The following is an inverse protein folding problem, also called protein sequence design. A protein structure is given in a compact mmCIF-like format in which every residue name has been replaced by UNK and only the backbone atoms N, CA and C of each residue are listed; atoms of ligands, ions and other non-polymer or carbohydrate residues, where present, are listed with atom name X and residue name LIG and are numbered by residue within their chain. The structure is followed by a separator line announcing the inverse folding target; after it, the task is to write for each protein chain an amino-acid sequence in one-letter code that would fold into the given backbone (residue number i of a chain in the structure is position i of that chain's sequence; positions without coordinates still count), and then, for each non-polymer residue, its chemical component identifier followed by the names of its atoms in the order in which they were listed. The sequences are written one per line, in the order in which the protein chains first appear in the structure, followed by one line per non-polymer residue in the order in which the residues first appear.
data_IF_859615786235
#
_entry.id   IF_859615786235
#
_cell.length_a   1.000
_cell.length_b   1.000
_cell.length_c   1.000
_cell.angle_alpha   90.00
_cell.angle_beta   90.00
_cell.angle_gamma   90.00
#
_symmetry.space_group_name_H-M   'P 1'
#
loop_
_entity.id
_entity.type
_entity.pdbx_description
1 polymer ?
#
# COMPACT_ATOMS: atom_id res chain seq x y z
N UNK A 1 -4.06 27.10 -24.78
CA UNK A 1 -3.44 27.22 -23.30
C UNK A 1 -4.78 28.60 -22.75
N UNK A 2 -5.23 29.41 -23.72
CA UNK A 2 -6.73 30.21 -22.98
C UNK A 2 -7.71 29.45 -22.82
N UNK A 3 -8.27 28.54 -23.91
CA UNK A 3 -9.37 27.80 -24.05
C UNK A 3 -9.72 26.85 -22.46
N UNK A 4 -8.25 26.00 -21.89
CA UNK A 4 -8.32 25.24 -20.57
C UNK A 4 -8.28 26.13 -19.29
N UNK A 5 -7.78 27.11 -19.81
CA UNK A 5 -8.14 28.16 -18.40
C UNK A 5 -9.12 29.20 -18.19
N UNK A 6 -10.17 29.08 -19.40
CA UNK A 6 -11.34 29.07 -19.13
C UNK A 6 -12.28 28.29 -18.70
N UNK A 7 -11.91 27.20 -19.37
CA UNK A 7 -13.00 25.77 -18.93
C UNK A 7 -12.52 25.40 -17.03
N UNK A 8 -11.43 26.03 -16.66
CA UNK A 8 -11.12 25.85 -15.38
C UNK A 8 -11.55 26.47 -14.41
N UNK A 9 -11.79 28.15 -14.56
CA UNK A 9 -12.19 29.19 -13.87
C UNK A 9 -13.77 29.49 -13.82
N UNK A 10 -14.66 28.35 -15.12
CA UNK A 10 -16.18 28.56 -14.40
C UNK A 10 -16.33 27.18 -13.79
N UNK A 11 -15.91 26.03 -14.01
CA UNK A 11 -16.83 24.92 -13.46
C UNK A 11 -15.91 25.02 -11.78
N UNK A 12 -14.58 25.57 -11.02
CA UNK A 12 -14.15 24.96 -9.98
C UNK A 12 -14.12 26.26 -9.10
N UNK A 13 -14.55 27.40 -9.64
CA UNK A 13 -15.26 28.62 -8.56
C UNK A 13 -15.91 28.42 -7.58
N UNK A 14 -17.25 27.40 -7.60
CA UNK A 14 -17.70 27.32 -6.29
C UNK A 14 -16.95 26.65 -4.87
N UNK A 15 -16.54 25.56 -5.87
CA UNK A 15 -15.59 24.77 -5.01
C UNK A 15 -14.39 25.03 -3.62
N UNK A 16 -13.43 25.61 -4.62
CA UNK A 16 -12.34 26.14 -4.34
C UNK A 16 -12.55 27.03 -2.68
N UNK A 17 -13.59 27.59 -2.37
CA UNK A 17 -13.98 28.55 -1.34
C UNK A 17 -14.04 27.29 -0.17
N UNK A 18 -14.82 26.74 -0.99
CA UNK A 18 -15.43 25.84 0.75
C UNK A 18 -14.66 24.69 0.98
N UNK A 19 -13.41 24.01 0.59
CA UNK A 19 -12.01 23.16 0.79
C UNK A 19 -11.36 23.56 1.35
N UNK A 20 -11.03 23.43 2.44
CA UNK A 20 -9.53 23.85 3.24
C UNK A 20 -8.24 23.40 2.07
N UNK A 21 -7.58 24.52 1.99
CA UNK A 21 -6.12 24.57 1.56
C UNK A 21 -5.31 23.12 1.09
N UNK A 22 -5.24 22.75 2.53
CA UNK A 22 -4.87 21.15 3.08
C UNK A 22 -5.36 20.56 1.86
N UNK A 23 -6.81 20.38 2.27
CA UNK A 23 -7.69 19.46 1.43
C UNK A 23 -7.64 19.40 0.21
N UNK A 24 -7.72 20.83 -0.63
CA UNK A 24 -7.50 21.05 -1.80
C UNK A 24 -6.32 20.15 -2.07
N UNK A 25 -5.05 20.38 -2.00
CA UNK A 25 -3.67 20.00 -2.26
C UNK A 25 -3.60 18.09 -1.99
N UNK A 26 -4.31 17.60 -1.05
CA UNK A 26 -4.45 15.97 -1.34
C UNK A 26 -5.37 15.84 -2.87
N UNK A 27 -6.64 16.37 -2.60
CA UNK A 27 -7.60 16.14 -3.97
C UNK A 27 -6.46 16.53 -5.03
N UNK A 28 -5.62 17.40 -5.41
CA UNK A 28 -5.05 18.10 -6.56
C UNK A 28 -3.71 17.01 -7.01
N UNK A 29 -3.17 16.33 -5.65
CA UNK A 29 -1.92 15.61 -5.56
C UNK A 29 -2.40 14.39 -6.11
N UNK A 30 -4.13 13.80 -5.46
CA UNK A 30 -4.50 12.49 -6.56
C UNK A 30 -4.70 12.55 -7.76
N UNK A 31 -5.70 13.66 -8.31
CA UNK A 31 -6.02 13.99 -9.36
C UNK A 31 -4.98 14.32 -10.12
N UNK A 32 -3.61 15.10 -9.66
CA UNK A 32 -2.27 15.10 -10.75
C UNK A 32 -1.86 13.93 -10.95
N UNK A 33 -1.70 13.15 -10.07
CA UNK A 33 -1.20 11.90 -9.87
C UNK A 33 -1.49 10.67 -10.81
N UNK A 34 -3.20 10.36 -10.15
CA UNK A 34 -4.08 9.89 -11.26
C UNK A 34 -4.12 10.11 -12.67
N UNK A 35 -4.04 11.74 -13.60
CA UNK A 35 -3.26 12.08 -14.51
C UNK A 35 -2.43 11.98 -14.81
N UNK A 36 -1.45 12.02 -14.35
CA UNK A 36 -0.15 11.86 -14.95
C UNK A 36 0.46 10.60 -15.33
N UNK A 37 -0.21 9.27 -14.48
CA UNK A 37 -0.22 8.20 -14.61
C UNK A 37 -1.17 7.77 -15.69
N UNK A 38 -1.95 8.33 -16.49
CA UNK A 38 -3.07 8.10 -16.97
C UNK A 38 -2.75 8.58 -18.54
N UNK A 39 -1.96 9.87 -18.30
CA UNK A 39 -1.23 10.18 -19.75
C UNK A 39 -0.55 9.61 -19.89
N UNK A 40 0.52 8.65 -19.13
CA UNK A 40 1.69 7.97 -18.96
C UNK A 40 1.02 7.03 -20.30
N UNK A 41 -0.14 6.25 -19.91
CA UNK A 41 -1.23 5.65 -20.54
C UNK A 41 -1.55 5.96 -21.92
N UNK A 42 -1.91 6.95 -21.60
CA UNK A 42 -2.38 7.85 -22.84
C UNK A 42 -1.16 7.86 -24.20
N UNK A 43 -0.04 8.31 -24.01
CA UNK A 43 0.97 8.36 -24.82
C UNK A 43 1.86 7.00 -24.92
N UNK A 44 1.68 6.41 -24.60
CA UNK A 44 2.10 4.96 -24.46
C UNK A 44 1.22 3.90 -25.30
N UNK A 45 -0.33 4.54 -25.02
CA UNK A 45 -1.12 3.83 -25.93
C UNK A 45 -1.39 4.31 -27.85
N UNK A 46 -0.54 5.64 -27.74
CA UNK A 46 -0.53 6.23 -29.09
C UNK A 46 0.61 5.34 -29.91
N UNK A 47 1.82 4.66 -29.00
CA UNK A 47 2.91 4.24 -29.79
C UNK A 47 2.81 2.88 -29.38
N UNK A 48 2.48 2.51 -30.32
CA UNK A 48 2.32 1.19 -31.24
C UNK A 48 1.47 0.38 -31.04
N UNK A 49 0.06 -0.12 -31.48
CA UNK A 49 -0.95 -1.13 -31.27
C UNK A 49 -0.35 -2.76 -31.28
N UNK A 50 0.95 -3.12 -32.00
CA UNK A 50 2.07 -3.66 -32.32
C UNK A 50 3.06 -4.23 -30.98
N UNK A 51 3.04 -2.99 -29.96
CA UNK A 51 3.87 -3.74 -28.41
C UNK A 51 3.32 -4.47 -28.03
N UNK A 52 2.55 -5.50 -27.94
CA UNK A 52 1.97 -6.74 -27.20
C UNK A 52 1.72 -6.04 -25.96
N UNK A 53 0.87 -6.66 -25.50
CA UNK A 53 -0.44 -6.55 -24.25
C UNK A 53 0.99 -7.05 -23.36
N UNK A 54 1.57 -7.83 -23.26
CA UNK A 54 2.85 -8.48 -22.32
C UNK A 54 3.61 -7.20 -21.92
N UNK A 55 4.14 -6.38 -22.99
CA UNK A 55 4.83 -5.18 -22.77
C UNK A 55 4.26 -3.93 -21.56
N UNK A 56 2.62 -3.73 -22.36
CA UNK A 56 1.78 -2.64 -21.30
C UNK A 56 1.61 -3.62 -19.71
N UNK A 57 1.65 -4.71 -19.51
CA UNK A 57 1.50 -5.11 -18.14
C UNK A 57 2.76 -5.14 -17.76
N UNK A 58 3.87 -5.64 -18.46
CA UNK A 58 5.09 -5.26 -17.41
C UNK A 58 5.62 -4.09 -17.00
N UNK A 59 5.51 -3.14 -18.07
CA UNK A 59 5.71 -1.67 -17.39
C UNK A 59 4.58 -1.34 -16.28
N UNK A 60 3.30 -2.02 -17.03
CA UNK A 60 2.46 -1.65 -15.20
C UNK A 60 3.27 -1.99 -13.88
N UNK A 61 3.43 -3.29 -14.26
CA UNK A 61 4.19 -4.33 -12.75
C UNK A 61 5.34 -3.24 -12.52
N UNK A 62 6.25 -3.00 -13.63
CA UNK A 62 7.49 -2.22 -12.96
C UNK A 62 7.38 -0.89 -12.34
N UNK A 63 6.47 0.28 -12.52
CA UNK A 63 5.18 1.25 -12.19
C UNK A 63 5.64 1.21 -11.05
N UNK A 64 4.57 0.46 -10.47
CA UNK A 64 4.10 -0.30 -9.35
C UNK A 64 5.07 -0.72 -8.49
N UNK A 65 5.76 -1.25 -9.16
CA UNK A 65 7.13 -1.69 -7.97
C UNK A 65 8.02 -0.75 -7.60
N UNK A 66 7.91 0.34 -8.33
CA UNK A 66 9.16 1.60 -8.45
C UNK A 66 8.39 2.17 -7.04
N UNK A 67 7.25 2.62 -7.53
CA UNK A 67 6.28 3.08 -6.63
C UNK A 67 6.32 2.65 -4.93
N UNK A 68 5.90 1.19 -5.41
CA UNK A 68 6.20 0.45 -3.66
C UNK A 68 7.77 0.82 -2.82
N UNK A 69 8.49 0.57 -3.84
CA UNK A 69 10.04 0.84 -3.25
C UNK A 69 10.06 1.98 -2.87
N UNK A 70 9.66 3.03 -3.73
CA UNK A 70 10.14 4.38 -3.25
C UNK A 70 9.67 5.22 -1.96
N UNK A 71 8.18 4.87 -2.12
CA UNK A 71 7.36 4.90 -0.99
C UNK A 71 7.53 3.97 0.64
N UNK A 72 8.19 2.95 0.44
CA UNK A 72 9.33 1.51 1.30
C UNK A 72 10.44 2.93 1.45
N UNK A 73 11.41 3.18 0.95
CA UNK A 73 12.37 3.70 0.77
C UNK A 73 12.36 5.11 1.82
N UNK A 74 10.92 5.67 1.64
CA UNK A 74 10.53 6.91 2.42
C UNK A 74 10.50 6.84 3.21
N UNK A 75 9.61 5.84 4.13
CA UNK A 75 9.00 5.44 5.29
C UNK A 75 10.35 5.20 5.87
N UNK A 76 11.27 4.20 5.49
CA UNK A 76 12.33 3.24 6.32
C UNK A 76 13.43 4.69 6.38
N UNK A 77 13.58 5.45 5.83
CA UNK A 77 14.37 6.87 6.20
C UNK A 77 13.99 8.23 6.95
N UNK A 78 12.37 7.93 6.86
CA UNK A 78 12.07 8.66 8.04
C UNK A 78 11.65 8.25 9.17
N UNK A 79 11.63 6.67 9.55
CA UNK A 79 12.23 5.91 10.97
C UNK A 79 13.41 6.06 11.34
N UNK A 80 14.55 5.86 10.39
CA UNK A 80 16.41 5.77 10.92
C UNK A 80 16.20 7.45 11.04
N UNK A 81 15.74 8.12 10.33
CA UNK A 81 16.11 9.60 10.77
C UNK A 81 15.56 9.92 12.15
N UNK A 82 14.48 9.63 12.49
CA UNK A 82 13.48 9.84 13.47
C UNK A 82 14.55 8.99 14.64
N UNK A 83 14.78 7.87 14.46
CA UNK A 83 14.88 6.91 15.05
C UNK A 83 16.92 7.51 15.96
N UNK A 84 17.57 8.48 14.98
CA UNK A 84 18.89 8.88 15.04
C UNK A 84 18.53 10.02 16.14
N UNK A 85 17.59 10.97 15.89
CA UNK A 85 17.17 12.46 16.38
C UNK A 85 17.10 12.21 17.52
N UNK A 86 15.63 11.19 18.15
CA UNK A 86 15.24 11.30 19.38
C UNK A 86 15.15 10.08 19.89
N UNK A 87 15.77 9.05 19.65
CA UNK A 87 16.06 7.63 20.11
C UNK A 87 14.81 6.56 20.17
N UNK A 88 14.84 5.64 20.25
CA UNK A 88 14.05 4.57 19.95
C UNK A 88 12.49 4.94 21.19
N UNK A 89 13.04 4.97 21.83
CA UNK A 89 11.46 5.39 22.47
C UNK A 89 11.23 7.05 22.85
N UNK A 90 11.52 7.90 22.23
CA UNK A 90 11.19 8.70 21.39
C UNK A 90 10.19 8.55 20.08
N UNK A 91 10.24 7.65 19.45
CA UNK A 91 9.75 6.93 18.22
C UNK A 91 8.35 6.67 18.20
N UNK A 92 8.35 6.31 19.76
CA UNK A 92 6.98 5.75 19.89
C UNK A 92 6.04 6.16 20.96
N UNK A 93 6.28 7.71 21.18
CA UNK A 93 5.85 8.59 22.36
C UNK A 93 4.07 9.41 21.77
N UNK A 94 3.06 9.06 22.09
CA UNK A 94 1.87 9.14 21.97
C UNK A 94 2.08 10.70 21.59
N UNK A 95 2.64 11.67 21.92
CA UNK A 95 2.30 13.04 21.26
C UNK A 95 3.23 13.50 20.39
N UNK A 96 4.27 12.57 20.18
CA UNK A 96 4.75 12.64 18.46
C UNK A 96 3.71 11.72 17.19
N UNK A 97 3.31 10.28 17.68
CA UNK A 97 2.27 9.71 17.23
C UNK A 97 1.41 10.51 17.04
N UNK A 98 0.07 11.31 17.67
CA UNK A 98 -1.02 11.35 17.25
C UNK A 98 -1.25 13.18 16.80
N UNK A 99 -0.55 13.67 17.29
CA UNK A 99 -0.41 15.11 17.24
C UNK A 99 0.69 15.82 16.58
N UNK A 100 2.00 14.88 16.46
CA UNK A 100 3.10 15.26 15.93
C UNK A 100 2.95 14.79 14.13
N UNK A 101 3.87 15.18 13.33
CA UNK A 101 3.87 14.75 11.88
C UNK A 101 5.20 15.16 11.75
N UNK A 102 6.17 13.74 11.58
CA UNK A 102 7.44 13.85 11.24
C UNK A 102 7.66 14.49 9.90
N UNK A 103 9.32 14.96 9.82
CA UNK A 103 9.37 15.60 8.48
C UNK A 103 9.48 14.33 7.77
N UNK A 104 9.06 14.82 6.58
CA UNK A 104 8.52 13.92 5.51
C UNK A 104 7.29 12.83 5.05
N UNK A 105 6.67 12.58 6.59
CA UNK A 105 5.82 11.75 6.98
C UNK A 105 4.37 12.34 5.93
N UNK A 106 3.78 13.75 6.23
CA UNK A 106 2.59 14.14 5.37
C UNK A 106 2.89 13.93 4.19
N UNK A 107 3.76 14.42 3.22
CA UNK A 107 4.01 14.43 1.72
C UNK A 107 4.26 12.68 1.07
N UNK A 108 4.72 11.95 1.90
CA UNK A 108 4.87 10.34 2.06
C UNK A 108 3.92 10.00 2.06
N UNK A 109 2.90 10.39 3.34
CA UNK A 109 1.30 9.97 3.00
C UNK A 109 0.74 10.49 2.23
N UNK A 110 0.65 11.39 1.46
CA UNK A 110 0.33 12.20 0.33
C UNK A 110 0.27 10.67 -0.41
N UNK A 111 1.37 10.73 -1.28
CA UNK A 111 1.79 10.17 -2.36
C UNK A 111 1.40 9.28 -2.31
N UNK A 112 2.03 8.22 -1.36
CA UNK A 112 1.38 6.79 -1.45
C UNK A 112 -0.36 6.74 -1.46
N UNK A 113 -1.16 7.53 -0.28
CA UNK A 113 -2.76 7.67 -0.74
C UNK A 113 -3.38 7.65 -2.21
N UNK A 114 -2.94 8.95 -3.04
CA UNK A 114 -2.54 9.01 -4.34
C UNK A 114 -2.35 7.36 -5.16
N UNK A 115 -1.00 7.01 -4.86
CA UNK A 115 -0.82 5.35 -4.97
C UNK A 115 -1.80 4.24 -5.05
N UNK A 116 -2.31 4.48 -4.11
CA UNK A 116 -3.38 3.33 -3.00
C UNK A 116 -4.78 3.61 -4.31
N UNK A 117 -5.28 4.84 -4.23
CA UNK A 117 -6.15 5.29 -4.92
C UNK A 117 -6.55 4.92 -6.55
N UNK A 118 -5.37 4.96 -6.98
CA UNK A 118 -5.39 4.65 -7.95
C UNK A 118 -5.06 3.27 -8.40
N UNK A 119 -4.38 2.64 -7.72
CA UNK A 119 -4.32 1.05 -7.93
C UNK A 119 -6.15 0.21 -7.47
N UNK A 120 -6.09 0.97 -6.63
CA UNK A 120 -8.04 0.68 -6.52
C UNK A 120 -8.61 1.08 -7.61
N UNK A 121 -8.73 1.66 -8.22
CA UNK A 121 -9.60 2.49 -9.62
C UNK A 121 -8.99 1.18 -10.34
N UNK A 122 -7.74 1.21 -10.89
CA UNK A 122 -7.36 0.53 -11.86
C UNK A 122 -7.61 -1.12 -11.66
N UNK A 123 -7.57 -1.55 -10.34
CA UNK A 123 -8.43 -2.82 -9.86
C UNK A 123 -9.60 -3.39 -10.09
N UNK A 124 -10.43 -2.19 -9.86
CA UNK A 124 -12.10 -1.96 -10.40
C UNK A 124 -12.65 -2.23 -11.95
N UNK A 125 -11.51 -0.89 -12.72
CA UNK A 125 -11.67 -0.55 -14.06
C UNK A 125 -11.31 -2.13 -14.52
N UNK A 126 -10.57 -2.71 -14.62
CA UNK A 126 -9.83 -4.02 -15.08
C UNK A 126 -10.82 -5.15 -14.43
N UNK A 127 -11.43 -5.15 -13.93
CA UNK A 127 -12.00 -6.73 -12.65
C UNK A 127 -10.30 -7.29 -12.15
N UNK A 128 -9.76 -6.59 -11.82
CA UNK A 128 -8.54 -7.60 -11.77
C UNK A 128 -8.55 -8.35 -9.86
N UNK A 129 -9.98 -8.29 -9.44
CA UNK A 129 -10.46 -9.30 -8.33
C UNK A 129 -10.72 -10.42 -8.60
N UNK A 130 -10.90 -11.57 -7.73
CA UNK A 130 -11.51 -12.85 -7.27
C UNK A 130 -12.62 -12.53 -6.67
N UNK A 131 -13.82 -13.11 -6.86
CA UNK A 131 -14.57 -13.76 -5.62
C UNK A 131 -15.09 -12.55 -4.79
N UNK A 132 -16.28 -13.01 -4.18
CA UNK A 132 -17.93 -11.88 -3.95
C UNK A 132 -17.47 -10.86 -3.05
N UNK A 133 -16.38 -11.07 -2.36
CA UNK A 133 -15.68 -10.51 -1.45
C UNK A 133 -13.99 -10.73 -1.52
N UNK A 134 -13.40 -9.24 -2.41
CA UNK A 134 -12.26 -9.42 -2.75
C UNK A 134 -11.58 -8.52 -1.75
N UNK A 135 -10.57 -9.63 -0.87
CA UNK A 135 -9.35 -9.11 0.17
C UNK A 135 -9.05 -8.09 0.15
N UNK A 136 -7.93 -7.98 -1.15
CA UNK A 136 -7.56 -7.18 -1.65
C UNK A 136 -7.99 -5.60 -1.18
N UNK A 137 -9.38 -5.43 -2.43
CA UNK A 137 -9.98 -4.58 -2.63
C UNK A 137 -10.48 -4.00 -1.21
N UNK A 138 -10.64 -4.65 -0.44
CA UNK A 138 -11.47 -4.02 0.89
C UNK A 138 -10.19 -3.61 1.79
N UNK A 139 -9.03 -4.16 1.64
CA UNK A 139 -8.19 -3.89 2.39
C UNK A 139 -7.20 -2.32 2.16
N UNK A 140 -7.35 -2.01 0.23
CA UNK A 140 -6.83 -0.88 0.14
C UNK A 140 -8.20 -0.08 0.06
N UNK A 141 -9.66 -0.37 0.27
CA UNK A 141 -10.55 0.64 0.82
C UNK A 141 -10.73 0.89 2.58
N UNK A 142 -10.08 -0.07 2.90
CA UNK A 142 -9.74 0.48 4.31
C UNK A 142 -9.05 1.30 4.91
N UNK A 143 -7.41 1.01 3.81
CA UNK A 143 -6.07 1.97 3.59
C UNK A 143 -6.25 3.69 3.61
N UNK A 144 -7.74 2.92 2.43
CA UNK A 144 -7.60 4.46 2.12
C UNK A 144 -8.64 5.40 2.40
N UNK A 145 -9.68 5.29 3.56
CA UNK A 145 -10.64 5.94 4.40
C UNK A 145 -9.64 6.62 5.49
N UNK A 146 -8.62 5.49 6.17
CA UNK A 146 -7.85 5.87 7.34
C UNK A 146 -6.90 7.15 6.81
N UNK A 147 -6.29 6.57 5.40
CA UNK A 147 -5.03 7.56 5.26
C UNK A 147 -6.02 9.23 5.21
N UNK A 148 -6.81 8.95 4.34
CA UNK A 148 -7.78 10.44 3.61
C UNK A 148 -8.19 10.98 4.99
N UNK A 149 -8.67 10.49 5.70
CA UNK A 149 -9.08 11.05 7.46
C UNK A 149 -8.06 11.52 8.02
N UNK A 150 -6.52 11.02 7.95
CA UNK A 150 -5.90 11.54 8.78
C UNK A 150 -5.31 12.32 7.88
N UNK A 151 -4.95 13.06 6.92
CA UNK A 151 -4.42 14.09 5.86
C UNK A 151 -5.70 14.83 6.35
N UNK A 152 -6.88 14.68 6.29
CA UNK A 152 -7.53 15.58 5.98
C UNK A 152 -7.91 16.47 7.58
N UNK A 153 -7.62 15.53 8.89
CA UNK A 153 -7.62 15.85 9.94
C UNK A 153 -6.05 16.59 10.46
N UNK A 154 -4.80 16.07 9.76
CA UNK A 154 -3.45 16.22 10.42
C UNK A 154 -3.60 15.64 11.54
N UNK A 155 -3.81 14.36 11.81
CA UNK A 155 -3.70 13.91 12.98
C UNK A 155 -3.36 12.25 12.65
N UNK A 156 -2.47 11.62 13.70
CA UNK A 156 -2.09 9.93 13.61
C UNK A 156 -1.68 10.03 11.92
N UNK A 157 -0.76 10.72 11.55
CA UNK A 157 -0.33 10.85 10.07
C UNK A 157 1.27 9.51 10.58
N UNK A 158 1.58 9.94 11.71
CA UNK A 158 2.85 9.27 11.86
C UNK A 158 2.70 7.51 12.04
N UNK A 159 1.60 7.23 12.95
CA UNK A 159 1.11 6.30 13.01
C UNK A 159 0.58 5.33 11.88
N UNK A 160 -0.04 6.19 10.58
CA UNK A 160 0.05 5.48 9.32
C UNK A 160 0.95 5.27 8.86
N UNK A 161 2.45 6.28 8.80
CA UNK A 161 3.52 5.77 8.32
C UNK A 161 4.21 4.69 9.28
N UNK A 162 3.69 4.07 10.13
CA UNK A 162 4.35 3.04 10.64
C UNK A 162 3.30 2.01 10.05
N UNK A 163 2.01 2.18 9.98
CA UNK A 163 1.25 1.05 9.06
C UNK A 163 1.92 0.66 7.66
N UNK A 164 2.32 2.05 7.10
CA UNK A 164 3.28 1.77 5.51
C UNK A 164 4.43 0.78 5.54
N UNK A 165 4.89 0.69 6.73
CA UNK A 165 6.22 -0.44 7.07
C UNK A 165 5.40 -1.82 6.83
N UNK A 166 4.22 -2.33 7.38
CA UNK A 166 3.23 -3.30 7.09
C UNK A 166 3.22 -3.48 5.41
N UNK A 167 3.18 -2.74 4.59
CA UNK A 167 3.31 -2.86 3.58
C UNK A 167 4.50 -3.22 2.63
N UNK A 168 5.74 -3.22 3.08
CA UNK A 168 7.27 -3.81 2.62
C UNK A 168 7.01 -5.29 2.28
N UNK A 169 5.85 -6.15 2.88
CA UNK A 169 5.71 -7.35 2.15
C UNK A 169 4.31 -7.61 1.02
N UNK A 170 4.11 -6.14 0.38
CA UNK A 170 3.57 -6.51 -0.92
C UNK A 170 4.35 -6.68 -1.90
N UNK A 171 5.47 -6.28 -1.96
CA UNK A 171 6.79 -5.79 -2.95
C UNK A 171 6.84 -7.55 -3.04
N UNK A 172 6.80 -8.18 -1.73
CA UNK A 172 7.70 -9.80 -2.19
C UNK A 172 6.86 -10.39 -2.74
N UNK A 173 5.27 -9.98 -2.57
CA UNK A 173 4.51 -10.45 -3.17
C UNK A 173 3.72 -10.29 -4.85
N UNK A 174 4.08 -8.81 -5.10
CA UNK A 174 4.64 -8.75 -6.54
C UNK A 174 5.61 -9.45 -7.32
N UNK A 175 6.82 -9.39 -6.42
CA UNK A 175 7.72 -9.88 -7.37
C UNK A 175 7.50 -11.50 -7.82
N UNK A 176 6.51 -12.26 -7.01
CA UNK A 176 6.52 -13.38 -6.72
C UNK A 176 5.47 -13.82 -7.98
N UNK A 177 4.47 -12.79 -8.10
CA UNK A 177 2.91 -13.02 -9.06
C UNK A 177 4.23 -12.62 -10.69
N UNK A 178 5.20 -11.59 -10.46
CA UNK A 178 6.09 -11.17 -11.79
C UNK A 178 6.86 -12.75 -12.20
N UNK A 179 7.23 -13.03 -11.43
CA UNK A 179 7.72 -14.21 -11.34
C UNK A 179 6.69 -15.53 -12.24
N UNK A 180 5.75 -15.95 -11.82
CA UNK A 180 4.87 -16.43 -12.23
C UNK A 180 3.93 -16.50 -13.68
N UNK A 181 3.92 -14.86 -13.77
CA UNK A 181 3.62 -14.39 -15.23
C UNK A 181 4.69 -14.62 -16.21
N UNK A 182 6.15 -14.13 -15.84
CA UNK A 182 7.41 -14.34 -16.72
C UNK A 182 7.60 -16.23 -16.98
N UNK A 183 6.49 -17.18 -16.54
CA UNK A 183 7.06 -19.10 -17.06
C UNK A 183 7.68 -19.50 -16.29
N UNK A 184 8.81 -18.73 -15.46
CA UNK A 184 9.50 -19.14 -14.31
C UNK A 184 8.56 -20.10 -13.37
N UNK A 185 8.60 -21.46 -14.17
CA UNK A 185 8.11 -22.37 -13.08
C UNK A 185 8.77 -23.11 -12.24
N UNK A 186 10.03 -23.77 -12.48
CA UNK A 186 11.29 -24.30 -11.81
C UNK A 186 11.10 -24.50 -10.57
N UNK A 187 10.39 -25.35 -9.95
CA UNK A 187 9.88 -25.69 -8.52
C UNK A 187 10.85 -26.92 -8.41
N UNK A 188 11.85 -26.99 -8.60
CA UNK A 188 12.81 -27.88 -8.39
C UNK A 188 14.38 -27.02 -7.85
N UNK A 189 14.28 -25.95 -8.33
CA UNK A 189 15.88 -24.59 -8.04
C UNK A 189 15.49 -24.33 -6.21
N UNK A 190 16.92 -24.24 -5.77
CA UNK A 190 17.19 -23.83 -4.99
C UNK A 190 16.47 -22.17 -4.45
N UNK A 191 16.03 -21.35 -5.62
CA UNK A 191 15.82 -20.08 -5.94
C UNK A 191 14.04 -19.87 -5.38
N UNK A 192 12.91 -21.00 -5.87
CA UNK A 192 11.65 -21.49 -4.88
C UNK A 192 11.80 -21.47 -3.59
N UNK A 193 12.89 -22.02 -3.07
CA UNK A 193 12.66 -22.32 -1.52
C UNK A 193 13.04 -21.40 -1.21
N UNK A 194 14.01 -20.56 -1.55
CA UNK A 194 14.62 -18.94 -0.92
C UNK A 194 13.46 -17.94 -1.06
N UNK A 195 12.58 -18.43 -2.02
CA UNK A 195 11.36 -17.26 -1.93
C UNK A 195 10.63 -17.22 -0.84
N UNK A 196 10.07 -18.26 -0.74
CA UNK A 196 9.35 -19.20 -0.10
C UNK A 196 9.76 -18.58 1.38
N UNK A 197 11.01 -18.72 1.53
CA UNK A 197 11.23 -18.76 3.27
C UNK A 197 11.30 -16.68 3.28
N UNK A 198 12.11 -15.81 2.21
CA UNK A 198 11.53 -14.81 2.18
C UNK A 198 10.02 -14.10 2.37
N UNK A 199 9.22 -14.95 1.49
CA UNK A 199 8.01 -14.13 1.78
C UNK A 199 7.60 -14.86 3.51
N UNK A 200 7.67 -16.33 3.92
CA UNK A 200 7.62 -16.06 5.27
C UNK A 200 7.78 -15.12 6.16
N UNK A 201 9.26 -14.99 5.80
CA UNK A 201 9.84 -14.15 6.78
C UNK A 201 9.15 -12.57 6.73
N UNK A 202 8.97 -11.83 5.58
CA UNK A 202 8.91 -10.90 5.27
C UNK A 202 7.18 -11.12 6.00
N UNK A 203 6.11 -11.91 5.92
CA UNK A 203 4.81 -11.80 6.47
C UNK A 203 4.56 -11.90 8.12
N UNK A 204 6.28 -12.61 8.55
CA UNK A 204 6.11 -12.71 10.05
C UNK A 204 6.08 -11.45 10.62
N UNK A 205 7.26 -10.65 10.01
CA UNK A 205 8.40 -9.25 10.46
C UNK A 205 7.54 -8.51 10.52
N UNK A 206 7.26 -8.25 9.03
CA UNK A 206 6.34 -7.28 8.21
C UNK A 206 5.19 -7.30 8.24
N UNK A 207 4.46 -7.90 8.50
CA UNK A 207 3.02 -8.04 8.47
C UNK A 207 2.40 -8.31 10.57
N UNK A 208 2.80 -9.42 11.11
CA UNK A 208 2.43 -10.35 12.03
C UNK A 208 3.41 -9.36 13.25
N UNK A 209 4.66 -8.91 12.92
CA UNK A 209 5.08 -8.26 14.21
C UNK A 209 4.59 -6.80 14.40
N UNK A 210 4.64 -6.00 13.13
CA UNK A 210 4.47 -4.67 12.75
C UNK A 210 2.79 -4.43 13.56
N UNK A 211 1.66 -5.15 13.15
CA UNK A 211 0.75 -4.68 13.32
C UNK A 211 0.41 -5.20 14.75
N UNK A 212 0.99 -6.40 15.32
CA UNK A 212 1.13 -6.87 16.97
C UNK A 212 1.15 -5.09 17.93
N UNK A 213 2.62 -5.06 17.15
CA UNK A 213 3.27 -3.99 17.95
C UNK A 213 2.41 -2.27 17.67
N UNK A 214 2.01 -1.91 16.17
CA UNK A 214 0.92 -1.21 16.36
C UNK A 214 -0.41 -1.22 17.25
N UNK A 215 -0.95 -2.28 17.15
CA UNK A 215 -2.16 -2.79 17.91
C UNK A 215 -1.93 -2.80 19.30
N UNK A 216 -0.89 -3.13 20.31
CA UNK A 216 -0.61 -3.25 21.48
C UNK A 216 -0.23 -1.75 22.05
N UNK A 217 0.32 -0.86 20.89
CA UNK A 217 0.42 0.34 21.11
C UNK A 217 -0.69 1.04 21.00
N UNK A 218 -1.60 1.27 20.31
CA UNK A 218 -3.03 1.76 20.01
C UNK A 218 -3.31 1.50 21.45
N UNK A 219 -3.80 0.35 21.72
CA UNK A 219 -4.32 -0.30 22.64
C UNK A 219 -3.64 0.65 23.89
N UNK A 220 -2.71 0.44 24.30
CA UNK A 220 -2.23 1.73 25.90
C UNK A 220 -1.98 2.74 25.59
N UNK A 221 -1.80 3.43 24.21
CA UNK A 221 -2.46 4.49 23.67
C UNK A 221 -3.89 5.22 23.59
N UNK A 222 -5.17 4.65 23.43
CA UNK A 222 -6.15 4.48 23.61
C UNK A 222 -6.99 5.18 24.83
N UNK A 223 -6.60 5.43 25.90
CA UNK A 223 -6.92 6.25 27.28
C UNK A 223 -6.17 7.80 26.94
N UNK A 224 -5.27 7.92 25.93
CA UNK A 224 -4.99 9.18 25.65
C UNK A 224 -5.39 9.75 24.69
N UNK A 225 -6.11 9.04 23.62
CA UNK A 225 -6.80 10.16 22.86
C UNK A 225 -7.95 10.91 23.00
N UNK A 226 -7.95 12.03 22.34
CA UNK A 226 -8.92 13.00 22.73
C UNK A 226 -10.59 12.16 22.43
N UNK A 227 -11.23 12.61 22.34
CA UNK A 227 -12.80 12.21 22.44
C UNK A 227 -13.14 12.62 21.04
N UNK A 228 -12.64 11.72 20.39
CA UNK A 228 -13.38 12.01 19.16
C UNK A 228 -13.43 10.89 17.91
N UNK A 229 -13.90 10.62 16.66
CA UNK A 229 -13.89 9.63 15.29
C UNK A 229 -12.34 8.98 15.34
N UNK A 230 -10.81 9.77 16.08
CA UNK A 230 -9.85 8.97 15.76
C UNK A 230 -9.51 7.98 15.79
N UNK A 231 -10.08 7.64 17.28
CA UNK A 231 -9.87 5.96 17.87
C UNK A 231 -11.06 5.36 17.59
N UNK A 232 -11.96 5.47 17.59
CA UNK A 232 -12.65 4.30 16.75
C UNK A 232 -12.44 4.12 15.10
N UNK A 233 -12.01 4.87 14.93
CA UNK A 233 -11.43 4.58 12.98
C UNK A 233 -10.00 3.82 13.39
N UNK A 234 -9.04 4.45 14.32
CA UNK A 234 -8.16 3.61 14.31
C UNK A 234 -8.31 2.43 14.11
N UNK A 235 -8.90 1.97 16.28
CA UNK A 235 -9.23 0.63 16.40
C UNK A 235 -9.78 -0.30 15.02
N UNK A 236 -11.13 0.46 14.41
CA UNK A 236 -11.70 -0.58 13.30
C UNK A 236 -10.59 -0.80 11.77
N UNK A 237 -9.89 0.51 11.58
CA UNK A 237 -8.41 0.08 11.14
C UNK A 237 -7.83 -1.28 10.79
N UNK A 238 -7.32 -0.94 12.28
CA UNK A 238 -6.39 -2.27 12.73
C UNK A 238 -7.12 -3.68 12.52
N UNK A 239 -8.25 -3.21 13.35
CA UNK A 239 -9.09 -4.95 13.47
C UNK A 239 -9.33 -5.16 11.66
N UNK A 240 -9.59 -4.50 11.15
CA UNK A 240 -10.07 -5.46 9.69
C UNK A 240 -8.71 -5.31 9.47
N UNK A 241 -7.24 -4.43 9.23
CA UNK A 241 -6.47 -5.06 8.91
C UNK A 241 -5.68 -6.11 9.17
N UNK A 242 -6.28 -6.81 10.52
CA UNK A 242 -5.54 -7.97 11.01
C UNK A 242 -6.45 -8.36 11.23
N UNK A 243 -7.34 -8.92 10.82
CA UNK A 243 -8.72 -9.62 9.78
C UNK A 243 -8.08 -10.30 8.62
N UNK A 244 -8.46 -9.61 7.72
CA UNK A 244 -7.39 -9.77 5.48
C UNK A 244 -5.97 -10.12 5.97
N UNK A 245 -4.78 -9.55 7.12
CA UNK A 245 -3.32 -10.48 7.35
C UNK A 245 -3.44 -11.60 7.64
N UNK A 246 -4.92 -12.22 8.60
CA UNK A 246 -5.05 -13.48 8.85
C UNK A 246 -5.31 -14.45 7.73
N UNK A 247 -6.41 -13.54 6.95
CA UNK A 247 -7.16 -14.63 5.87
C UNK A 247 -5.37 -14.74 4.93
N UNK A 248 -4.48 -13.71 4.75
CA UNK A 248 -3.97 -13.76 3.67
C UNK A 248 -2.71 -15.47 3.84
N UNK A 249 -2.33 -14.97 5.61
CA UNK A 249 -1.81 -16.10 6.44
C UNK A 249 -2.38 -17.66 5.63
N UNK A 250 -3.24 -17.95 6.14
CA UNK A 250 -4.37 -18.99 5.93
C UNK A 250 -3.79 -19.17 4.14
N UNK A 251 -4.21 -18.19 3.10
CA UNK A 251 -3.75 -18.36 1.79
C UNK A 251 -2.39 -19.19 1.15
N UNK A 252 -1.36 -18.51 1.93
CA UNK A 252 -0.15 -18.50 2.00
C UNK A 252 0.00 -19.90 2.27
N UNK A 253 -0.59 -20.42 3.41
CA UNK A 253 -0.51 -21.64 4.19
C UNK A 253 -0.87 -22.86 3.14
N UNK A 254 -1.67 -22.69 2.55
CA UNK A 254 -2.76 -23.38 1.67
C UNK A 254 -1.67 -23.64 0.51
N UNK A 255 -1.24 -22.48 -0.26
CA UNK A 255 -0.30 -22.02 -1.41
C UNK A 255 1.16 -23.07 -1.12
N UNK A 256 1.68 -22.83 0.28
CA UNK A 256 2.47 -23.77 0.56
C UNK A 256 2.50 -25.21 0.50
N UNK A 257 0.95 -25.67 1.19
CA UNK A 257 1.40 -27.38 1.39
C UNK A 257 0.89 -27.73 0.58
N UNK A 258 0.21 -26.83 -1.04
CA UNK A 258 0.04 -27.71 -2.05
C UNK A 258 1.16 -27.96 -3.04
N UNK A 259 2.11 -26.77 -2.54
CA UNK A 259 3.69 -26.91 -3.97
C UNK A 259 4.17 -27.92 -2.99
N UNK A 260 4.32 -28.34 -1.64
CA UNK A 260 4.98 -29.39 -1.18
C UNK A 260 4.26 -31.12 -1.33
N UNK A 261 3.12 -30.88 -1.35
CA UNK A 261 2.50 -32.54 -1.61
C UNK A 261 2.70 -32.33 -3.32
N UNK A 262 3.01 -31.32 -4.35
CA UNK A 262 3.02 -31.80 -5.67
C UNK A 262 4.77 -32.30 -5.58
N UNK A 263 5.75 -31.86 -4.90
CA UNK A 263 7.16 -32.28 -4.52
C UNK A 263 7.41 -33.50 -4.32
N UNK A 264 6.64 -34.17 -3.10
CA UNK A 264 6.44 -35.41 -2.86
C UNK A 264 5.60 -36.16 -3.84
N UNK A 265 5.03 -35.93 -4.38
CA UNK A 265 4.22 -36.97 -5.27
C UNK A 265 5.01 -36.70 -6.97
N UNK A 266 5.63 -35.95 -7.44
CA UNK A 266 6.92 -36.66 -8.42
C UNK A 266 7.83 -36.97 -7.98
N UNK A 267 8.42 -37.54 -6.92
CA UNK A 267 9.36 -38.12 -6.03
C UNK A 267 8.86 -39.78 -6.20
N UNK A 268 7.89 -40.14 -5.91
CA UNK A 268 7.15 -41.34 -6.24
C UNK A 268 6.94 -42.17 -7.16
N UNK A 269 6.80 -41.17 -8.14
CA UNK A 269 6.39 -41.29 -9.53
C UNK A 269 7.47 -41.81 -10.64
N UNK A 270 9.13 -40.86 -9.80
CA UNK A 270 10.53 -41.54 -10.67
C UNK A 270 10.81 -42.89 -10.04
N UNK A 271 10.78 -43.27 -9.42
CA UNK A 271 11.39 -44.95 -8.50
C UNK A 271 10.79 -45.99 -9.25
#
# INVERSE_FOLDING_TARGET
MEVIELLYNQEFSPISNLVNPKTFVVVEIVYYIINEVQMLKFVYGIASPFATCFTFLFLRFVVIDLVFVSASSAVLFILVYQCLKNGSDGLFEHSQLVGGTWEWAYPTLCFSCGYFAYDQLDMLLYRLYSGLIPSILMHHLILLICFTLALYRNVTVNYLILTLICELHSIFLHVRKVRRMAGVRDAKSKIVKLEWVLNWVAFIVARCGSHILITIKLIRDAPKFEKGVQLPLALFGMAGMNLLNAGLGIDLFKAFKREINTLKGSYNHGE
#
